data_IF_755514118966
#
_entry.id   IF_755514118966
#
_cell.length_a   1.000
_cell.length_b   1.000
_cell.length_c   1.000
_cell.angle_alpha   90.00
_cell.angle_beta   90.00
_cell.angle_gamma   90.00
#
_symmetry.space_group_name_H-M   'P 1'
#
loop_
_entity.id
_entity.type
_entity.pdbx_description
1 polymer ?
#
# COMPACT_ATOMS: atom_id res chain seq x y z
N UNK A 1 -14.23 -6.57 29.06
CA UNK A 1 -14.86 -5.21 28.69
C UNK A 1 -14.40 -5.09 27.40
N UNK A 2 -12.85 -5.37 26.74
CA UNK A 2 -12.54 -5.17 25.19
C UNK A 2 -13.70 -5.47 24.39
N UNK A 3 -14.42 -6.98 23.93
CA UNK A 3 -14.91 -7.52 23.51
C UNK A 3 -16.59 -6.87 23.52
N UNK A 4 -17.30 -6.29 24.08
CA UNK A 4 -18.36 -5.60 24.77
C UNK A 4 -18.14 -3.97 24.20
N UNK A 5 -17.10 -3.16 23.63
CA UNK A 5 -16.80 -2.19 23.53
C UNK A 5 -16.64 -2.01 21.65
N UNK A 6 -16.40 -3.36 21.01
CA UNK A 6 -16.50 -3.52 19.78
C UNK A 6 -17.71 -3.94 19.34
N UNK A 7 -18.36 -4.40 20.07
CA UNK A 7 -19.90 -4.82 19.49
C UNK A 7 -20.82 -3.11 19.75
N UNK A 8 -20.85 -2.42 20.58
CA UNK A 8 -21.54 -1.31 20.58
C UNK A 8 -20.87 -0.30 19.31
N UNK A 9 -20.00 -0.12 18.94
CA UNK A 9 -19.12 0.84 17.93
C UNK A 9 -20.04 -0.22 16.17
N UNK A 10 -20.02 -0.81 16.23
CA UNK A 10 -20.60 -1.81 15.08
C UNK A 10 -22.03 -1.98 15.04
N UNK A 11 -22.57 -1.73 15.67
CA UNK A 11 -24.38 -1.90 16.05
C UNK A 11 -24.60 0.28 16.04
N UNK A 12 -23.85 1.30 15.95
CA UNK A 12 -23.90 2.11 16.15
C UNK A 12 -23.96 2.60 14.63
N UNK A 13 -22.86 1.64 13.58
CA UNK A 13 -22.64 2.76 12.49
C UNK A 13 -23.44 1.74 11.42
N UNK A 14 -23.87 0.43 11.83
CA UNK A 14 -24.90 -0.33 10.97
C UNK A 14 -26.50 0.58 10.76
N UNK A 15 -26.88 1.24 12.72
CA UNK A 15 -28.11 2.09 12.66
C UNK A 15 -28.03 2.95 11.85
N UNK A 16 -26.69 3.79 11.50
CA UNK A 16 -26.33 5.47 10.64
C UNK A 16 -26.74 4.48 8.91
N UNK A 17 -25.90 3.91 8.74
CA UNK A 17 -26.00 3.08 7.41
C UNK A 17 -27.45 2.96 7.15
N UNK A 18 -28.43 2.59 7.60
CA UNK A 18 -29.73 1.99 7.41
C UNK A 18 -30.35 3.19 7.21
N UNK A 19 -30.46 4.64 8.17
CA UNK A 19 -31.09 5.74 8.37
C UNK A 19 -30.88 6.76 6.60
N UNK A 20 -29.46 6.25 6.26
CA UNK A 20 -29.07 6.76 4.87
C UNK A 20 -30.12 6.44 3.96
N UNK A 21 -30.24 4.76 4.27
CA UNK A 21 -30.46 4.37 2.80
C UNK A 21 -32.12 4.60 2.67
N UNK A 22 -32.81 4.59 3.86
CA UNK A 22 -34.33 4.97 4.01
C UNK A 22 -34.13 6.92 3.12
N UNK A 23 -33.89 7.61 3.69
CA UNK A 23 -33.84 9.03 3.51
C UNK A 23 -33.52 8.97 1.60
N UNK A 24 -32.80 8.12 1.12
CA UNK A 24 -32.05 8.31 -0.53
C UNK A 24 -33.45 7.49 -1.37
N UNK A 25 -34.27 6.57 -0.79
CA UNK A 25 -35.57 6.20 -0.98
C UNK A 25 -37.12 6.92 -1.45
N UNK A 26 -36.89 8.07 -0.46
CA UNK A 26 -38.04 8.81 -0.13
C UNK A 26 -37.53 10.15 -1.04
N UNK A 27 -36.25 10.09 -1.19
CA UNK A 27 -36.09 11.31 -2.66
C UNK A 27 -36.53 11.22 -3.48
N UNK A 28 -36.30 9.68 -3.78
CA UNK A 28 -36.14 9.60 -4.97
C UNK A 28 -37.71 9.00 -5.74
N UNK A 29 -38.68 8.61 -5.11
CA UNK A 29 -39.98 8.89 -4.90
C UNK A 29 -39.96 9.89 -5.18
N UNK A 30 -39.81 10.79 -4.60
CA UNK A 30 -40.27 12.89 -5.05
C UNK A 30 -40.22 13.35 -6.49
N UNK A 31 -39.03 12.28 -7.28
CA UNK A 31 -38.49 12.68 -8.12
C UNK A 31 -39.06 12.13 -9.39
N UNK A 32 -40.04 11.00 -9.28
CA UNK A 32 -40.88 10.15 -10.41
C UNK A 32 -42.03 10.46 -11.16
N UNK A 33 -42.71 12.22 -10.32
CA UNK A 33 -43.44 12.52 -10.97
C UNK A 33 -43.50 13.58 -12.14
N UNK A 34 -42.31 14.24 -12.78
CA UNK A 34 -41.78 14.61 -13.87
C UNK A 34 -42.05 14.08 -15.51
N UNK A 35 -41.80 12.82 -15.22
CA UNK A 35 -41.84 12.23 -16.47
C UNK A 35 -43.01 12.28 -17.76
N UNK A 36 -43.73 13.61 -17.83
CA UNK A 36 -45.17 13.14 -18.39
C UNK A 36 -45.39 14.49 -19.18
N UNK A 37 -44.34 14.90 -20.19
CA UNK A 37 -44.68 15.95 -21.23
C UNK A 37 -43.71 16.00 -22.00
N UNK A 38 -44.18 15.47 -23.15
CA UNK A 38 -43.49 14.92 -24.63
C UNK A 38 -43.06 15.98 -25.61
N UNK A 39 -42.02 16.10 -25.50
CA UNK A 39 -41.81 17.35 -26.87
C UNK A 39 -40.34 17.05 -27.84
N UNK A 40 -40.47 16.51 -29.06
CA UNK A 40 -39.35 16.15 -29.85
C UNK A 40 -38.27 17.15 -30.01
N UNK A 41 -36.82 16.96 -29.59
CA UNK A 41 -35.20 17.17 -30.24
C UNK A 41 -35.13 17.37 -31.70
N UNK A 42 -34.18 18.49 -31.43
CA UNK A 42 -33.43 19.25 -32.66
C UNK A 42 -31.88 18.28 -33.07
N UNK A 43 -31.76 18.41 -34.24
CA UNK A 43 -30.33 17.47 -34.54
C UNK A 43 -29.18 17.80 -33.68
N UNK A 44 -28.69 18.80 -33.56
CA UNK A 44 -27.75 19.38 -32.19
C UNK A 44 -27.82 18.74 -30.81
N UNK A 45 -29.19 19.01 -30.35
CA UNK A 45 -29.66 18.21 -28.84
C UNK A 45 -29.93 16.64 -28.93
N UNK A 46 -30.16 16.18 -29.95
CA UNK A 46 -30.09 14.89 -30.39
C UNK A 46 -28.54 14.17 -30.07
N UNK A 47 -27.57 15.11 -30.74
CA UNK A 47 -26.20 14.47 -30.91
C UNK A 47 -26.36 15.02 -29.28
N UNK A 48 -26.08 15.56 -28.77
CA UNK A 48 -25.83 15.87 -27.16
C UNK A 48 -27.00 15.02 -26.20
N UNK A 49 -27.56 14.71 -26.48
CA UNK A 49 -28.44 13.60 -25.51
C UNK A 49 -28.07 12.24 -25.62
N UNK A 50 -27.73 11.78 -27.33
CA UNK A 50 -27.06 10.54 -27.30
C UNK A 50 -25.33 10.74 -26.94
N UNK A 51 -24.91 11.60 -26.63
CA UNK A 51 -23.84 11.73 -26.06
C UNK A 51 -23.67 11.96 -24.66
N UNK A 52 -25.13 11.26 -23.47
CA UNK A 52 -25.39 11.08 -22.39
C UNK A 52 -25.88 12.53 -21.65
N UNK A 53 -26.20 13.70 -22.37
CA UNK A 53 -26.73 14.75 -21.54
C UNK A 53 -28.65 14.23 -21.73
N UNK A 54 -28.96 15.05 -20.24
CA UNK A 54 -30.58 14.57 -20.13
C UNK A 54 -30.85 15.85 -21.81
N UNK A 55 -32.40 15.33 -22.00
CA UNK A 55 -32.67 15.99 -23.42
C UNK A 55 -33.40 17.73 -22.62
N UNK A 56 -33.76 17.80 -21.41
CA UNK A 56 -33.99 19.58 -21.15
C UNK A 56 -32.59 20.10 -20.98
N UNK A 57 -31.22 19.35 -20.19
CA UNK A 57 -30.12 19.46 -20.43
C UNK A 57 -29.63 20.40 -21.73
N UNK A 58 -29.62 19.42 -22.45
CA UNK A 58 -29.35 19.56 -24.06
C UNK A 58 -30.14 21.00 -24.82
N UNK A 59 -31.39 20.93 -24.05
CA UNK A 59 -31.96 21.97 -25.32
C UNK A 59 -31.76 23.14 -24.32
N UNK A 60 -31.50 23.22 -23.35
CA UNK A 60 -31.00 24.77 -22.47
C UNK A 60 -29.46 25.27 -23.01
N UNK A 61 -28.69 24.02 -22.88
CA UNK A 61 -27.22 24.38 -23.24
C UNK A 61 -26.83 25.10 -24.49
N UNK A 62 -27.93 24.68 -25.42
CA UNK A 62 -28.07 25.55 -26.70
C UNK A 62 -28.88 26.67 -27.14
N UNK A 63 -29.47 27.14 -26.23
CA UNK A 63 -30.37 27.98 -26.10
C UNK A 63 -29.55 29.59 -25.75
N UNK A 64 -28.17 29.14 -24.79
CA UNK A 64 -27.42 29.85 -24.30
C UNK A 64 -26.55 30.45 -24.97
N UNK A 65 -26.11 32.06 -25.48
CA UNK A 65 -25.22 32.88 -26.32
C UNK A 65 -23.47 32.19 -25.62
N UNK A 66 -23.52 32.00 -24.15
CA UNK A 66 -22.01 31.21 -23.85
C UNK A 66 -21.58 29.80 -24.32
N UNK A 67 -22.88 29.10 -24.65
CA UNK A 67 -22.50 27.60 -25.02
C UNK A 67 -22.07 27.69 -26.60
N UNK A 68 -22.82 28.52 -27.43
CA UNK A 68 -22.25 29.38 -28.74
C UNK A 68 -20.84 29.48 -28.75
N UNK A 69 -20.68 30.80 -27.87
CA UNK A 69 -19.18 30.88 -27.47
C UNK A 69 -18.16 30.11 -27.15
N UNK A 70 -18.55 29.30 -26.30
CA UNK A 70 -17.53 28.02 -25.99
C UNK A 70 -17.65 26.97 -27.31
N UNK A 71 -18.08 26.44 -27.88
CA UNK A 71 -18.23 25.61 -28.64
C UNK A 71 -17.82 26.12 -29.59
N UNK A 72 -17.70 27.14 -30.49
CA UNK A 72 -16.99 27.61 -31.49
C UNK A 72 -15.27 27.88 -31.49
N UNK A 73 -15.19 27.81 -29.70
CA UNK A 73 -13.51 27.63 -28.83
C UNK A 73 -12.96 26.60 -29.09
N UNK A 74 -13.77 25.70 -29.00
CA UNK A 74 -13.38 24.48 -28.98
C UNK A 74 -13.05 23.94 -30.17
N UNK A 75 -14.35 24.41 -31.27
CA UNK A 75 -13.48 23.89 -32.44
C UNK A 75 -12.34 24.56 -33.22
N UNK A 76 -11.74 26.09 -32.68
CA UNK A 76 -10.85 26.81 -33.56
C UNK A 76 -9.55 26.26 -32.64
N UNK A 77 -9.91 25.19 -31.35
CA UNK A 77 -8.96 24.58 -31.06
C UNK A 77 -8.51 23.63 -31.74
N UNK A 78 -9.30 23.00 -32.61
CA UNK A 78 -9.28 21.84 -33.28
C UNK A 78 -9.85 20.36 -32.29
N UNK A 79 -10.64 20.86 -31.78
CA UNK A 79 -11.77 19.86 -30.93
C UNK A 79 -12.94 19.35 -31.78
N UNK A 80 -13.23 17.99 -32.28
CA UNK A 80 -13.82 17.56 -32.77
C UNK A 80 -15.31 17.69 -32.36
N UNK A 81 -16.36 18.04 -32.76
CA UNK A 81 -17.43 18.11 -32.32
C UNK A 81 -18.25 17.16 -32.04
N UNK A 82 -18.62 16.93 -30.52
CA UNK A 82 -19.15 15.57 -30.31
C UNK A 82 -18.34 14.33 -29.64
N UNK A 83 -16.60 15.32 -29.37
CA UNK A 83 -16.01 13.95 -28.90
C UNK A 83 -15.79 14.46 -27.39
N UNK A 84 -15.41 13.52 -26.61
CA UNK A 84 -15.83 13.92 -25.12
C UNK A 84 -14.92 15.14 -24.72
N UNK A 85 -13.65 15.34 -24.99
CA UNK A 85 -12.93 16.46 -24.92
C UNK A 85 -13.61 17.71 -25.38
N UNK A 86 -14.15 17.79 -26.59
CA UNK A 86 -14.99 18.99 -27.16
C UNK A 86 -16.07 19.19 -26.29
N UNK A 87 -16.90 18.14 -25.93
CA UNK A 87 -18.34 18.36 -24.63
C UNK A 87 -17.65 18.61 -23.39
N UNK A 88 -16.30 18.11 -22.90
CA UNK A 88 -15.93 18.84 -21.57
C UNK A 88 -15.26 19.83 -21.53
N UNK A 89 -14.94 20.45 -22.75
CA UNK A 89 -14.16 21.82 -22.82
C UNK A 89 -15.49 22.89 -22.62
N UNK A 90 -16.30 22.47 -23.68
CA UNK A 90 -17.81 23.35 -23.69
C UNK A 90 -18.43 23.47 -22.02
N UNK A 91 -18.62 22.45 -21.41
CA UNK A 91 -19.00 22.45 -20.27
C UNK A 91 -18.32 22.92 -19.23
N UNK A 92 -16.96 23.05 -19.52
CA UNK A 92 -16.38 23.96 -17.88
C UNK A 92 -16.57 25.20 -18.24
N UNK A 93 -16.29 26.04 -19.85
CA UNK A 93 -16.52 27.15 -19.97
C UNK A 93 -17.94 27.77 -19.85
N UNK A 94 -19.08 27.27 -20.35
CA UNK A 94 -20.15 27.68 -20.43
C UNK A 94 -21.12 27.33 -19.00
N UNK A 95 -20.26 27.20 -17.61
CA UNK A 95 -20.87 27.34 -16.51
C UNK A 95 -20.78 28.90 -16.18
N UNK A 96 -21.66 29.43 -16.01
CA UNK A 96 -21.71 30.94 -15.11
C UNK A 96 -21.79 30.68 -13.79
N UNK A 97 -20.68 31.30 -13.66
CA UNK A 97 -20.69 31.78 -11.50
C UNK A 97 -21.87 32.97 -11.25
N UNK A 98 -22.91 32.42 -11.08
CA UNK A 98 -24.17 33.07 -10.55
C UNK A 98 -24.79 33.86 -11.49
N UNK A 99 -26.25 33.11 -11.33
CA UNK A 99 -27.55 33.28 -11.65
C UNK A 99 -28.55 32.04 -12.20
N UNK A 100 -29.01 32.11 -10.34
CA UNK A 100 -30.90 31.43 -10.08
C UNK A 100 -31.41 30.82 -10.94
N UNK A 101 -30.36 29.69 -11.60
CA UNK A 101 -32.12 28.38 -12.12
C UNK A 101 -31.65 27.41 -10.99
N UNK A 102 -32.91 26.91 -10.23
CA UNK A 102 -32.24 25.81 -8.95
C UNK A 102 -31.24 24.94 -9.11
N UNK A 103 -30.18 25.50 -9.07
CA UNK A 103 -28.44 25.04 -8.69
C UNK A 103 -29.15 23.46 -7.86
N UNK A 104 -29.78 23.27 -6.68
CA UNK A 104 -29.46 22.16 -5.88
C UNK A 104 -29.59 21.45 -6.55
N UNK A 105 -30.29 20.75 -7.12
CA UNK A 105 -30.16 19.05 -8.10
C UNK A 105 -29.12 18.74 -8.67
N UNK A 106 -28.31 20.03 -9.31
CA UNK A 106 -26.80 19.76 -10.19
C UNK A 106 -25.85 19.42 -9.71
N UNK A 107 -25.92 20.75 -8.67
CA UNK A 107 -24.91 20.47 -7.59
C UNK A 107 -24.80 19.26 -6.76
N UNK A 108 -25.79 19.25 -5.96
CA UNK A 108 -26.28 17.45 -5.80
C UNK A 108 -26.27 16.27 -6.30
N UNK A 109 -26.25 16.61 -7.58
CA UNK A 109 -25.79 15.40 -8.61
C UNK A 109 -24.31 14.99 -8.49
N UNK A 110 -23.64 16.56 -8.57
CA UNK A 110 -21.99 16.65 -9.04
C UNK A 110 -21.79 16.52 -7.78
N UNK A 111 -22.56 16.91 -6.33
CA UNK A 111 -21.63 16.95 -5.25
C UNK A 111 -22.25 15.90 -4.47
N UNK A 112 -23.19 14.58 -5.00
CA UNK A 112 -23.61 13.39 -4.92
C UNK A 112 -22.88 12.45 -5.85
N UNK A 113 -22.53 12.76 -6.82
CA UNK A 113 -21.14 12.10 -7.58
C UNK A 113 -19.29 12.14 -7.08
N UNK A 114 -19.65 13.18 -6.74
CA UNK A 114 -17.72 13.82 -5.92
C UNK A 114 -17.81 13.05 -4.92
N UNK A 115 -19.41 13.14 -3.82
CA UNK A 115 -19.42 12.45 -2.39
C UNK A 115 -19.72 11.21 -2.73
N UNK A 116 -20.06 10.71 -3.42
CA UNK A 116 -20.22 8.98 -3.60
C UNK A 116 -18.49 8.52 -4.28
N UNK A 117 -17.82 9.36 -5.15
CA UNK A 117 -16.61 9.13 -5.44
C UNK A 117 -15.59 9.31 -4.25
N UNK A 118 -15.87 10.18 -3.50
CA UNK A 118 -14.94 10.56 -2.38
C UNK A 118 -15.45 10.10 -1.03
N UNK A 119 -16.64 9.08 -1.15
CA UNK A 119 -17.00 7.80 -0.33
C UNK A 119 -16.12 6.33 -0.89
N UNK A 120 -16.61 6.28 -1.77
CA UNK A 120 -15.79 4.97 -2.69
C UNK A 120 -13.85 5.17 -2.03
N UNK A 121 -13.67 6.38 -2.20
CA UNK A 121 -12.13 6.98 -2.01
C UNK A 121 -11.58 6.30 -0.49
N UNK A 122 -12.11 6.99 0.60
CA UNK A 122 -12.03 6.78 1.51
C UNK A 122 -12.64 5.57 2.19
N UNK A 123 -13.26 4.80 1.81
CA UNK A 123 -13.40 3.24 1.97
C UNK A 123 -12.35 2.75 1.52
N UNK A 124 -12.01 3.04 0.36
CA UNK A 124 -10.83 2.07 -0.26
C UNK A 124 -9.52 2.42 0.94
N UNK A 125 -9.15 3.65 1.24
CA UNK A 125 -8.22 4.02 1.81
C UNK A 125 -8.78 2.93 3.08
N UNK A 126 -9.98 3.16 3.92
CA UNK A 126 -9.90 3.01 5.68
C UNK A 126 -10.22 1.28 4.95
N UNK A 127 -10.52 0.52 3.96
CA UNK A 127 -10.72 -1.12 4.06
C UNK A 127 -8.72 -1.50 3.93
N UNK A 128 -7.75 -1.03 3.20
CA UNK A 128 -6.42 -0.31 3.09
C UNK A 128 -5.60 -0.38 4.23
N UNK A 129 -6.24 0.63 5.03
CA UNK A 129 -5.51 0.22 6.22
C UNK A 129 -5.65 -0.41 7.39
N UNK A 130 -7.04 -1.20 6.87
CA UNK A 130 -7.81 -2.09 8.20
C UNK A 130 -6.72 -3.28 7.84
N UNK A 131 -6.90 -3.63 6.49
CA UNK A 131 -6.16 -4.60 5.70
C UNK A 131 -4.96 -4.54 6.39
N UNK A 132 -3.89 -3.42 6.39
CA UNK A 132 -2.59 -3.27 6.69
C UNK A 132 -2.68 -3.57 8.29
N UNK A 133 -3.07 -2.98 8.97
CA UNK A 133 -3.26 -3.20 10.69
C UNK A 133 -2.98 -4.83 10.88
N UNK A 134 -3.93 -5.61 10.62
CA UNK A 134 -4.41 -7.06 10.48
C UNK A 134 -2.93 -7.81 10.39
N UNK A 135 -2.65 -7.10 9.08
CA UNK A 135 -0.72 -7.85 8.37
C UNK A 135 -0.11 -7.50 9.59
N UNK A 136 -0.11 -6.51 10.35
CA UNK A 136 1.05 -5.75 11.04
C UNK A 136 0.72 -7.18 12.51
N UNK A 137 -0.07 -8.03 12.71
CA UNK A 137 0.14 -8.58 13.31
C UNK A 137 1.03 -10.20 13.24
N UNK A 138 0.58 -10.51 12.09
CA UNK A 138 1.12 -11.56 11.33
C UNK A 138 2.63 -11.24 11.36
N UNK A 139 3.49 -9.81 10.75
CA UNK A 139 4.45 -9.55 11.17
C UNK A 139 5.19 -10.03 12.13
N UNK A 140 4.55 -9.47 13.30
CA UNK A 140 5.33 -9.15 14.88
C UNK A 140 5.30 -11.80 15.20
N UNK A 141 4.52 -12.32 14.97
CA UNK A 141 4.49 -13.53 15.13
C UNK A 141 5.87 -14.46 13.93
N UNK A 142 5.93 -13.66 12.57
CA UNK A 142 7.07 -13.44 11.65
C UNK A 142 8.31 -13.56 12.20
N UNK A 143 8.51 -12.17 12.99
CA UNK A 143 9.28 -11.67 13.11
C UNK A 143 9.93 -12.31 14.38
N UNK A 144 9.16 -12.85 15.67
CA UNK A 144 9.44 -13.74 16.52
C UNK A 144 10.28 -15.08 16.04
N UNK A 145 9.60 -15.99 15.20
CA UNK A 145 9.76 -16.96 14.59
C UNK A 145 11.43 -16.52 14.01
N UNK A 146 11.78 -15.33 13.05
CA UNK A 146 12.94 -15.36 12.46
C UNK A 146 13.95 -14.67 13.90
N UNK A 147 13.76 -14.25 14.55
CA UNK A 147 14.54 -13.62 15.67
C UNK A 147 14.64 -15.29 16.60
N UNK A 148 14.01 -16.11 16.65
CA UNK A 148 14.29 -17.33 17.58
C UNK A 148 15.88 -18.05 16.39
N UNK A 149 15.14 -17.61 15.09
CA UNK A 149 15.57 -18.35 13.78
C UNK A 149 17.37 -18.07 13.79
N UNK A 150 17.25 -16.75 14.26
CA UNK A 150 18.67 -16.14 13.85
C UNK A 150 19.72 -16.26 15.53
N UNK A 151 18.54 -16.50 16.41
CA UNK A 151 19.83 -16.91 17.67
C UNK A 151 20.08 -18.59 17.71
N UNK A 152 19.64 -19.43 16.68
CA UNK A 152 19.37 -20.92 16.45
C UNK A 152 20.79 -21.07 15.60
N UNK A 153 20.39 -19.97 14.05
CA UNK A 153 21.98 -19.91 13.49
C UNK A 153 22.94 -19.40 14.18
N UNK A 154 23.04 -18.51 15.00
CA UNK A 154 24.04 -17.94 16.12
C UNK A 154 24.62 -18.88 16.88
N UNK A 155 23.77 -20.00 17.51
CA UNK A 155 24.61 -20.75 18.33
C UNK A 155 24.85 -22.32 17.43
N UNK A 156 24.55 -22.27 16.48
CA UNK A 156 25.30 -23.55 15.22
C UNK A 156 26.48 -22.65 14.61
N UNK A 157 26.64 -21.86 14.64
CA UNK A 157 27.87 -21.15 14.47
C UNK A 157 29.13 -22.14 14.52
N UNK A 158 29.53 -22.81 15.57
CA UNK A 158 30.66 -23.64 16.12
C UNK A 158 30.21 -25.38 15.66
N UNK A 159 31.31 -25.97 15.14
CA UNK A 159 30.86 -27.27 14.94
C UNK A 159 31.63 -27.95 16.51
N UNK A 160 32.20 -27.24 17.11
CA UNK A 160 32.60 -27.28 18.22
C UNK A 160 31.49 -27.15 19.88
N UNK A 161 30.53 -26.99 18.95
CA UNK A 161 29.56 -26.24 20.37
C UNK A 161 28.56 -25.81 20.46
N UNK A 162 27.48 -27.22 20.56
CA UNK A 162 26.51 -27.02 21.33
C UNK A 162 26.28 -28.06 22.37
N UNK A 163 26.68 -27.71 23.54
CA UNK A 163 26.63 -28.43 24.85
C UNK A 163 25.55 -28.51 25.39
N UNK A 164 24.69 -28.95 25.94
CA UNK A 164 24.15 -29.15 27.71
C UNK A 164 23.09 -28.55 27.17
N UNK A 165 23.10 -27.28 28.28
CA UNK A 165 21.25 -26.93 27.58
C UNK A 165 21.28 -25.67 26.38
N UNK A 166 22.68 -25.36 25.41
CA UNK A 166 22.02 -24.95 24.30
C UNK A 166 21.38 -26.00 23.28
N UNK A 167 21.98 -27.52 23.40
CA UNK A 167 21.39 -28.68 22.84
C UNK A 167 19.98 -28.66 22.76
N UNK A 168 19.82 -28.47 24.02
CA UNK A 168 18.68 -29.22 24.81
C UNK A 168 17.63 -27.99 24.55
N UNK A 169 18.03 -26.73 24.53
CA UNK A 169 17.02 -25.11 23.63
C UNK A 169 16.72 -25.50 22.18
N UNK A 170 17.81 -25.76 21.33
CA UNK A 170 17.88 -25.80 19.94
C UNK A 170 16.61 -26.92 19.66
N UNK A 171 16.93 -28.01 20.38
CA UNK A 171 15.55 -29.27 20.73
C UNK A 171 13.80 -28.90 20.53
N UNK A 172 14.51 -28.31 21.40
CA UNK A 172 12.53 -27.49 22.10
C UNK A 172 12.42 -26.45 21.13
N UNK A 173 13.15 -25.43 20.29
CA UNK A 173 12.45 -24.44 19.53
C UNK A 173 12.72 -25.09 18.10
N UNK A 174 12.94 -25.92 17.51
CA UNK A 174 12.28 -26.92 16.52
C UNK A 174 11.91 -27.74 16.89
N UNK A 175 11.62 -28.73 18.10
CA UNK A 175 9.92 -29.23 18.69
C UNK A 175 8.70 -27.99 18.34
N UNK A 176 9.03 -27.09 18.84
CA UNK A 176 7.97 -25.69 18.95
C UNK A 176 7.67 -25.41 17.59
N UNK A 177 8.24 -25.81 16.65
CA UNK A 177 8.11 -25.43 15.43
C UNK A 177 7.75 -26.64 14.37
N UNK A 178 7.11 -28.04 15.15
CA UNK A 178 6.82 -28.94 14.80
C UNK A 178 7.32 -30.11 14.05
N UNK A 179 8.92 -29.81 14.69
CA UNK A 179 10.04 -30.78 14.46
C UNK A 179 10.70 -31.96 15.19
N UNK A 180 10.53 -32.87 14.52
CA UNK A 180 11.16 -34.05 15.55
C UNK A 180 12.64 -33.98 15.71
N UNK A 181 12.88 -32.95 16.35
CA UNK A 181 14.24 -32.53 16.39
C UNK A 181 15.41 -33.88 17.71
N UNK A 182 15.99 -34.20 17.56
CA UNK A 182 17.01 -35.03 18.32
C UNK A 182 18.31 -34.28 18.26
N UNK A 183 18.98 -33.22 18.18
CA UNK A 183 19.93 -33.12 18.03
C UNK A 183 21.03 -33.36 19.39
N UNK A 184 22.31 -34.33 19.06
CA UNK A 184 23.09 -34.67 20.01
C UNK A 184 24.41 -34.00 20.28
N UNK A 185 24.94 -32.85 19.00
CA UNK A 185 25.82 -31.97 19.32
C UNK A 185 27.22 -33.18 18.28
N UNK A 186 26.45 -34.13 17.50
CA UNK A 186 27.35 -35.04 17.00
C UNK A 186 26.80 -34.59 14.68
N UNK A 187 28.02 -34.42 14.63
CA UNK A 187 27.97 -34.20 12.81
C UNK A 187 26.51 -34.02 12.08
N UNK A 188 26.40 -36.15 12.05
CA UNK A 188 25.08 -36.14 11.11
C UNK A 188 23.66 -35.25 11.43
N UNK A 189 23.93 -34.90 12.80
CA UNK A 189 22.27 -34.36 13.64
C UNK A 189 22.50 -32.59 13.57
N UNK A 190 23.62 -32.53 13.65
CA UNK A 190 23.92 -30.74 13.33
C UNK A 190 23.81 -30.31 11.68
N UNK A 191 24.34 -31.66 10.49
CA UNK A 191 23.62 -31.15 9.60
C UNK A 191 22.48 -30.93 9.38
N UNK A 192 21.54 -31.98 10.34
CA UNK A 192 20.32 -32.32 9.68
C UNK A 192 19.82 -30.55 10.48
N UNK A 193 19.84 -30.05 11.39
CA UNK A 193 20.02 -28.94 11.97
C UNK A 193 19.70 -27.33 11.11
N UNK A 194 21.06 -27.92 10.40
CA UNK A 194 21.67 -26.67 9.57
C UNK A 194 20.83 -26.62 8.37
N UNK A 195 20.10 -28.26 7.75
CA UNK A 195 19.36 -28.11 7.00
C UNK A 195 18.02 -27.44 6.58
N UNK A 196 17.73 -27.87 8.01
CA UNK A 196 16.30 -27.66 8.49
C UNK A 196 15.94 -26.34 8.78
N UNK A 197 16.90 -25.34 9.08
CA UNK A 197 17.04 -23.90 9.21
C UNK A 197 17.34 -23.11 8.47
N UNK A 198 17.79 -23.73 7.14
CA UNK A 198 17.87 -23.43 5.56
C UNK A 198 16.50 -23.44 5.13
N UNK A 199 15.74 -24.52 5.36
CA UNK A 199 14.84 -24.63 4.56
C UNK A 199 13.42 -24.03 5.23
N UNK A 200 13.89 -23.81 6.73
CA UNK A 200 12.56 -22.91 7.02
C UNK A 200 13.14 -21.20 7.06
N UNK A 201 14.01 -20.82 6.53
CA UNK A 201 14.39 -19.53 5.97
C UNK A 201 13.94 -19.26 4.50
N UNK A 202 14.92 -20.50 3.77
CA UNK A 202 13.75 -19.79 2.19
C UNK A 202 12.15 -20.27 2.74
N UNK A 203 11.55 -21.19 3.22
CA UNK A 203 9.90 -21.10 3.57
C UNK A 203 9.55 -19.91 3.72
N UNK A 204 10.12 -18.88 4.63
CA UNK A 204 9.64 -17.81 5.21
C UNK A 204 9.95 -16.55 4.02
N UNK A 205 11.10 -17.55 3.63
CA UNK A 205 11.57 -16.48 1.95
C UNK A 205 10.53 -16.56 0.90
N UNK A 206 10.42 -17.60 0.52
CA UNK A 206 9.15 -18.07 0.02
C UNK A 206 7.68 -17.29 0.09
N UNK A 207 6.80 -17.24 1.51
CA UNK A 207 5.97 -16.69 1.84
C UNK A 207 6.04 -14.96 1.50
N UNK A 208 7.31 -14.42 1.42
CA UNK A 208 7.35 -12.81 1.41
C UNK A 208 6.70 -12.58 -0.45
N UNK A 209 5.59 -12.13 -0.50
CA UNK A 209 5.12 -11.57 -1.67
C UNK A 209 5.19 -9.62 -1.45
N UNK A 210 5.98 -9.11 -2.56
CA UNK A 210 5.86 -7.98 -1.84
C UNK A 210 6.97 -7.40 -3.07
N UNK A 211 6.87 -6.02 -3.75
CA UNK A 211 7.83 -5.65 -4.85
C UNK A 211 9.25 -5.58 -3.89
N UNK A 212 9.82 -6.29 -4.59
CA UNK A 212 11.41 -6.00 -4.01
C UNK A 212 12.41 -5.06 -5.60
N UNK A 213 13.18 -4.46 -4.91
CA UNK A 213 14.04 -3.49 -5.02
C UNK A 213 15.37 -4.58 -5.80
N UNK A 214 15.83 -3.47 -6.73
CA UNK A 214 17.14 -3.92 -7.64
C UNK A 214 18.23 -4.45 -6.29
N UNK A 215 18.15 -3.63 -5.35
CA UNK A 215 19.01 -3.93 -4.11
C UNK A 215 18.91 -5.26 -3.94
N UNK A 216 17.67 -5.53 -3.41
CA UNK A 216 17.45 -6.68 -2.18
C UNK A 216 17.80 -8.31 -4.08
N UNK A 217 17.61 -7.70 -4.87
CA UNK A 217 17.65 -9.32 -5.86
C UNK A 217 18.78 -9.24 -6.15
N UNK A 218 19.74 -8.37 -6.14
CA UNK A 218 21.40 -8.42 -6.00
C UNK A 218 21.75 -9.39 -5.08
N UNK A 219 21.50 -8.55 -3.30
CA UNK A 219 21.55 -9.36 -2.24
C UNK A 219 20.85 -10.57 -1.94
N UNK A 220 19.83 -10.86 -2.93
CA UNK A 220 19.30 -12.79 -2.71
C UNK A 220 20.54 -13.40 -3.73
N UNK A 221 20.85 -12.85 -4.92
CA UNK A 221 21.32 -13.35 -5.90
C UNK A 221 23.06 -13.70 -5.14
N UNK A 222 23.49 -12.63 -4.96
CA UNK A 222 24.99 -13.12 -3.63
C UNK A 222 24.51 -13.91 -2.57
N UNK A 223 23.49 -13.95 -1.87
CA UNK A 223 23.61 -14.61 -0.31
C UNK A 223 23.10 -16.17 -0.53
N UNK A 224 21.90 -16.45 -1.14
CA UNK A 224 20.91 -17.84 -1.30
C UNK A 224 22.03 -18.77 -1.75
N UNK A 225 23.10 -18.98 -2.97
CA UNK A 225 23.80 -19.47 -3.27
C UNK A 225 24.59 -19.94 -2.50
N UNK A 226 25.27 -19.15 -1.49
CA UNK A 226 25.92 -19.80 -0.02
C UNK A 226 25.49 -20.18 1.31
N UNK A 227 23.78 -20.40 1.19
CA UNK A 227 23.21 -20.55 2.47
C UNK A 227 23.08 -22.19 2.75
N UNK A 228 24.00 -22.95 2.00
CA UNK A 228 24.25 -24.45 2.78
C UNK A 228 26.26 -24.19 2.82
N UNK A 229 26.86 -23.09 2.82
CA UNK A 229 27.66 -23.05 2.68
C UNK A 229 28.61 -22.18 3.56
N UNK A 230 28.07 -21.86 4.09
CA UNK A 230 28.25 -20.88 4.96
C UNK A 230 27.49 -20.08 6.51
N UNK A 231 28.24 -19.83 7.46
CA UNK A 231 26.74 -19.33 8.86
C UNK A 231 26.68 -18.15 8.24
N UNK A 232 27.42 -17.76 7.67
CA UNK A 232 27.68 -16.15 7.45
C UNK A 232 25.99 -15.73 6.44
N UNK A 233 26.46 -16.49 5.42
CA UNK A 233 25.03 -16.17 4.34
C UNK A 233 23.20 -17.05 5.51
N UNK A 234 23.49 -17.67 5.73
CA UNK A 234 22.20 -18.22 6.51
C UNK A 234 21.70 -16.78 7.39
N UNK A 235 22.60 -16.45 8.30
CA UNK A 235 22.81 -15.24 8.65
C UNK A 235 22.27 -14.04 8.41
N UNK A 236 22.85 -13.95 7.42
CA UNK A 236 22.40 -12.51 6.67
C UNK A 236 21.02 -12.77 6.01
N UNK A 237 20.82 -13.85 5.35
CA UNK A 237 19.21 -14.27 4.75
C UNK A 237 18.06 -14.15 5.62
N UNK A 238 18.28 -14.47 6.93
CA UNK A 238 17.80 -14.50 8.03
C UNK A 238 17.31 -12.98 8.70
N UNK A 239 18.48 -11.96 8.33
CA UNK A 239 18.50 -11.29 9.17
C UNK A 239 17.81 -9.68 7.71
N UNK A 240 18.03 -10.11 6.12
CA UNK A 240 17.41 -9.89 5.52
C UNK A 240 15.90 -9.94 5.34
N UNK A 241 14.74 -11.31 5.89
CA UNK A 241 13.83 -11.42 6.29
C UNK A 241 13.53 -10.79 7.08
N UNK A 242 14.13 -10.44 8.78
CA UNK A 242 13.58 -9.10 9.58
C UNK A 242 13.40 -8.08 9.06
N UNK A 243 14.91 -7.68 8.12
CA UNK A 243 14.72 -6.62 7.43
C UNK A 243 13.15 -6.13 6.92
N UNK A 244 12.73 -6.92 6.02
CA UNK A 244 11.56 -6.79 5.42
C UNK A 244 10.61 -6.56 6.18
N UNK A 245 10.32 -7.88 7.17
CA UNK A 245 9.28 -7.05 8.20
C UNK A 245 9.20 -6.33 8.99
N UNK A 246 10.59 -5.99 9.43
CA UNK A 246 10.58 -4.70 10.14
C UNK A 246 9.61 -3.24 8.94
N UNK A 247 10.40 -3.53 8.13
CA UNK A 247 10.10 -2.17 6.86
C UNK A 247 8.49 -2.34 6.73
N UNK A 248 8.32 -3.25 6.63
CA UNK A 248 6.86 -3.74 6.34
C UNK A 248 5.82 -3.36 7.53
N UNK A 249 6.22 -3.74 9.06
CA UNK A 249 5.83 -2.79 10.13
C UNK A 249 5.65 -1.39 9.68
N UNK A 250 7.05 -0.85 9.78
CA UNK A 250 7.18 0.63 9.63
C UNK A 250 6.14 1.10 8.78
N UNK A 251 5.94 0.73 7.32
CA UNK A 251 5.50 1.11 6.45
C UNK A 251 3.87 1.17 6.83
N UNK A 252 3.34 0.16 7.41
CA UNK A 252 2.02 -0.37 7.75
C UNK A 252 1.64 0.72 9.02
N UNK A 253 3.01 0.84 9.94
CA UNK A 253 1.99 1.83 10.73
C UNK A 253 1.99 3.52 10.52
N UNK A 254 3.20 3.47 9.53
CA UNK A 254 3.11 5.30 8.69
C UNK A 254 1.50 5.38 7.70
N UNK A 255 1.53 4.16 7.24
CA UNK A 255 0.09 4.11 6.22
C UNK A 255 -1.31 4.12 7.63
N UNK A 256 -0.87 3.28 8.66
CA UNK A 256 -2.34 3.52 9.94
C UNK A 256 -2.33 4.72 10.55
N UNK A 257 -1.92 5.55 10.35
CA UNK A 257 -1.56 7.47 10.93
C UNK A 257 -1.93 8.15 9.77
N UNK A 258 -2.45 7.93 9.09
CA UNK A 258 -2.99 8.89 7.60
C UNK A 258 -4.20 9.32 7.91
N UNK A 259 -4.84 8.20 8.77
CA UNK A 259 -6.08 8.99 8.92
C UNK A 259 -6.24 10.23 10.48
N UNK A 260 -5.29 10.86 10.22
CA UNK A 260 -4.92 12.41 11.04
C UNK A 260 -4.73 13.31 10.69
N UNK A 261 -5.17 13.42 9.08
CA UNK A 261 -4.93 14.59 8.18
C UNK A 261 -5.84 15.38 8.04
N UNK A 262 -6.06 16.31 8.05
CA UNK A 262 -7.33 17.44 8.19
C UNK A 262 -8.01 17.20 6.82
N UNK A 263 -8.37 16.89 5.85
CA UNK A 263 -8.85 16.27 4.48
C UNK A 263 -8.32 14.97 4.00
N UNK A 264 -9.16 14.64 2.63
CA UNK A 264 -9.29 13.24 2.01
C UNK A 264 -8.32 13.27 1.32
N UNK A 265 -8.05 14.63 0.43
CA UNK A 265 -7.35 14.20 -0.70
C UNK A 265 -5.67 14.63 0.28
N UNK A 266 -5.67 15.37 1.17
CA UNK A 266 -4.02 15.38 2.01
C UNK A 266 -3.63 13.87 1.98
N UNK A 267 -4.81 13.51 3.13
CA UNK A 267 -5.02 11.73 3.25
C UNK A 267 -4.33 10.63 2.08
N UNK A 268 -4.89 10.72 0.88
CA UNK A 268 -4.62 10.10 -0.33
C UNK A 268 -2.93 10.14 -0.93
N UNK A 269 -2.74 11.75 -0.48
CA UNK A 269 -1.52 12.10 -1.36
C UNK A 269 -0.14 11.95 -0.13
N UNK A 270 -0.19 11.62 0.92
CA UNK A 270 -0.03 10.67 1.77
C UNK A 270 0.29 9.45 2.37
N UNK A 271 -0.52 8.87 1.64
CA UNK A 271 -0.90 7.39 1.54
C UNK A 271 0.20 7.63 0.54
N UNK A 272 -0.09 7.95 -0.90
CA UNK A 272 1.02 7.49 -1.84
C UNK A 272 1.95 7.95 -1.97
N UNK A 273 2.49 8.73 -1.43
CA UNK A 273 4.02 8.98 -0.92
C UNK A 273 4.76 8.01 0.33
N UNK A 274 3.97 8.11 1.38
CA UNK A 274 4.83 6.59 2.17
C UNK A 274 4.50 5.21 1.92
N UNK A 275 3.17 4.96 0.33
CA UNK A 275 3.49 3.71 -0.46
C UNK A 275 4.93 3.65 -1.07
N UNK A 276 4.96 4.58 -2.10
CA UNK A 276 6.19 4.62 -2.83
C UNK A 276 7.08 4.80 -1.91
N UNK A 277 7.50 5.37 -0.83
CA UNK A 277 8.74 5.73 0.06
C UNK A 277 8.99 4.25 0.06
N UNK A 278 8.24 3.38 0.74
CA UNK A 278 8.68 2.06 1.45
C UNK A 278 8.92 0.95 0.39
N UNK A 279 8.35 0.83 -0.10
CA UNK A 279 8.00 0.11 -1.36
C UNK A 279 9.70 0.31 -1.93
N UNK A 280 10.30 1.14 -2.18
CA UNK A 280 11.53 1.71 -2.58
C UNK A 280 12.74 1.27 -1.85
N UNK A 281 12.19 0.94 -0.52
CA UNK A 281 13.11 0.88 0.56
C UNK A 281 14.03 -0.68 0.01
N UNK A 282 15.36 -0.78 0.24
CA UNK A 282 15.96 -2.00 0.62
C UNK A 282 15.92 -2.55 1.77
N UNK A 283 15.66 -3.95 1.99
CA UNK A 283 15.98 -4.55 3.04
C UNK A 283 17.23 -5.44 2.78
N UNK A 284 18.48 -5.71 2.03
CA UNK A 284 19.57 -5.61 1.90
C UNK A 284 19.98 -5.11 0.80
N UNK A 285 21.22 -4.63 1.14
CA UNK A 285 22.28 -4.21 0.19
C UNK A 285 23.64 -5.15 0.02
N UNK A 286 23.88 -4.93 -1.52
CA UNK A 286 25.09 -4.79 -2.11
C UNK A 286 26.10 -3.58 -1.78
N UNK A 287 27.38 -3.75 -0.88
CA UNK A 287 27.90 -2.09 -0.77
C UNK A 287 28.94 -2.46 -1.68
N UNK A 288 29.48 -1.26 -2.07
CA UNK A 288 30.50 -1.05 -3.46
C UNK A 288 32.01 -1.60 -2.69
N UNK A 289 32.41 -2.06 -1.62
CA UNK A 289 33.32 -2.54 -1.26
C UNK A 289 33.33 -4.47 -1.31
N UNK A 290 31.80 -4.94 -2.23
CA UNK A 290 31.25 -5.78 -2.32
C UNK A 290 30.90 -6.76 -1.09
N UNK A 291 30.55 -6.02 -0.08
CA UNK A 291 29.67 -6.56 1.66
C UNK A 291 28.71 -6.69 1.36
N UNK A 292 27.84 -7.13 1.99
CA UNK A 292 26.64 -7.33 2.46
C UNK A 292 25.67 -6.79 3.62
N UNK A 293 24.98 -5.55 3.81
CA UNK A 293 24.44 -5.26 5.10
C UNK A 293 22.85 -5.58 4.64
N UNK A 294 22.61 -5.27 5.64
CA UNK A 294 20.78 -5.30 5.92
C UNK A 294 20.07 -4.08 6.35
N UNK A 295 19.13 -3.51 6.42
CA UNK A 295 18.52 -2.54 7.18
C UNK A 295 18.39 -3.06 8.79
N UNK A 296 18.14 -4.27 9.12
CA UNK A 296 18.22 -4.95 10.52
C UNK A 296 19.49 -4.25 10.96
N UNK A 297 20.77 -5.16 10.24
CA UNK A 297 22.05 -4.59 10.79
C UNK A 297 22.58 -3.52 10.85
N UNK A 298 22.01 -3.11 10.03
CA UNK A 298 21.85 -0.92 10.29
C UNK A 298 21.29 -0.61 11.07
N UNK A 299 20.20 -0.86 11.33
CA UNK A 299 19.48 0.31 12.57
C UNK A 299 19.99 -0.94 14.10
N UNK A 300 20.21 -1.79 14.16
CA UNK A 300 20.94 -2.06 15.45
C UNK A 300 21.94 -1.73 15.57
N UNK A 301 22.97 -1.28 14.65
CA UNK A 301 24.40 -0.45 14.88
C UNK A 301 24.35 0.61 15.16
N UNK A 302 23.60 1.32 14.66
CA UNK A 302 22.55 2.43 15.10
C UNK A 302 22.28 2.86 16.58
N UNK A 303 22.13 1.46 17.22
CA UNK A 303 21.30 1.56 18.65
C UNK A 303 19.80 1.17 18.50
N UNK A 304 19.03 1.16 17.47
CA UNK A 304 17.51 1.42 17.15
C UNK A 304 17.16 2.69 17.04
N UNK A 305 15.73 2.98 17.62
CA UNK A 305 14.99 3.79 17.76
C UNK A 305 13.77 4.10 16.77
N UNK A 306 13.58 5.13 16.41
CA UNK A 306 12.22 5.35 15.65
C UNK A 306 13.03 4.79 14.17
N UNK A 307 11.77 3.68 13.47
CA UNK A 307 11.81 3.19 12.61
C UNK A 307 11.96 4.03 11.22
N UNK A 308 11.06 5.16 11.12
CA UNK A 308 11.12 6.24 10.44
C UNK A 308 12.61 7.03 9.90
N UNK A 309 12.84 7.24 10.74
CA UNK A 309 14.14 8.50 10.82
C UNK A 309 15.41 6.97 10.22
N UNK A 310 15.34 5.64 10.76
CA UNK A 310 16.10 4.69 10.35
C UNK A 310 16.03 4.70 9.16
N UNK A 311 14.98 4.06 8.82
CA UNK A 311 14.68 4.43 6.97
C UNK A 311 15.15 5.78 6.31
N UNK A 312 14.91 6.89 6.70
CA UNK A 312 15.70 7.90 5.81
C UNK A 312 17.03 7.87 6.09
N UNK A 313 18.10 7.55 7.39
CA UNK A 313 19.40 7.54 7.12
C UNK A 313 20.04 6.15 6.14
N UNK A 314 18.87 5.19 6.95
CA UNK A 314 18.99 3.97 5.57
C UNK A 314 19.04 4.37 3.96
N UNK A 315 18.24 4.75 3.72
CA UNK A 315 18.48 5.69 2.26
C UNK A 315 19.34 6.31 2.07
N UNK A 316 19.65 7.12 2.70
CA UNK A 316 21.13 8.19 2.44
C UNK A 316 22.35 7.42 2.36
N UNK A 317 22.71 6.72 3.43
CA UNK A 317 23.82 5.65 3.70
C UNK A 317 23.85 5.01 2.37
N UNK A 318 23.00 4.53 1.93
CA UNK A 318 23.21 3.55 0.17
C UNK A 318 23.09 4.56 -0.86
N UNK A 319 22.70 6.07 -0.77
CA UNK A 319 23.16 7.17 -1.69
C UNK A 319 24.74 7.62 -1.68
N UNK A 320 24.73 7.31 -0.27
CA UNK A 320 26.33 7.85 -0.02
C UNK A 320 27.41 6.88 -0.51
N UNK A 321 27.14 5.86 -0.38
CA UNK A 321 28.01 4.38 -0.97
C UNK A 321 28.12 4.62 -2.89
N UNK A 322 26.91 4.30 -3.20
CA UNK A 322 26.53 4.44 -4.56
C UNK A 322 27.20 6.00 -5.00
N UNK A 323 27.29 7.34 -4.55
CA UNK A 323 28.05 8.39 -4.53
C UNK A 323 29.61 7.79 -4.75
N UNK A 324 30.26 7.37 -3.48
CA UNK A 324 31.93 7.10 -3.33
C UNK A 324 31.95 6.13 -4.70
N UNK A 325 31.43 4.68 -4.73
CA UNK A 325 31.59 4.40 -5.88
C UNK A 325 31.94 5.11 -7.72
N UNK A 326 30.64 5.72 -8.13
CA UNK A 326 31.05 6.54 -8.87
C UNK A 326 32.60 7.29 -9.40
N UNK A 327 32.43 8.26 -8.00
CA UNK A 327 33.87 8.80 -7.76
C UNK A 327 34.97 8.11 -7.67
N UNK A 328 35.14 7.11 -7.64
CA UNK A 328 36.43 6.25 -7.27
C UNK A 328 36.13 5.50 -8.75
N UNK A 329 35.43 5.36 -9.46
CA UNK A 329 35.36 4.71 -11.10
C UNK A 329 35.92 5.64 -12.10
N UNK A 330 36.62 7.17 -11.46
CA UNK A 330 36.56 7.96 -12.88
C UNK A 330 38.38 8.61 -12.30
N UNK A 331 38.93 7.67 -11.35
CA UNK A 331 40.40 7.98 -11.14
C UNK A 331 41.07 6.62 -12.06
#
# INVERSE_FOLDING_TARGET
RYRKQKYTNAEHLLKQQQQWQQNAEDELKTSLTLEALGETLSPQQKTLYEAGFKKEVATQLLKSPAATTAMKNAEALGLEVGSPEYIEYVRMATTPKGSNITVSNVNEATEKGNIEWKKSQAKSLADNVARHRENTSGNRVSLDRLNRLAELNRRLKSRDGLEGESLQWANNQLRSWGFDADITGQGATLDEAIALTNKLTLDEMSKQKGPQTDQDREFIKTTVPNINQSHEARQQLTEYMQSRLMLDDAHMNTLGGIHQYGTLDESLSAYGDADKKYRSVPAGVVLNDGSSVTFKTYYDSIGGGDINVAVDRWLKAIEEDKAEAKAGAKQ
#
